data_IF_802493383350
#
_entry.id   IF_802493383350
#
_cell.length_a   1.000
_cell.length_b   1.000
_cell.length_c   1.000
_cell.angle_alpha   90.00
_cell.angle_beta   90.00
_cell.angle_gamma   90.00
#
_symmetry.space_group_name_H-M   'P 1'
#
loop_
_entity.id
_entity.type
_entity.pdbx_description
1 polymer ?
#
# COMPACT_ATOMS: atom_id res chain seq x y z
N UNK A 1 19.59 31.83 47.62
CA UNK A 1 18.64 30.50 48.02
C UNK A 1 18.28 29.84 47.29
N UNK A 2 18.46 28.95 47.05
CA UNK A 2 17.62 27.32 46.85
C UNK A 2 16.53 27.37 45.85
N UNK A 3 16.52 27.08 45.03
CA UNK A 3 16.76 25.34 44.25
C UNK A 3 16.64 24.98 42.83
N UNK A 4 17.48 24.75 42.04
CA UNK A 4 17.33 22.73 41.77
C UNK A 4 15.82 22.53 41.75
N UNK A 5 16.32 21.97 40.34
CA UNK A 5 15.27 21.04 39.89
C UNK A 5 14.90 20.86 38.67
N UNK A 6 15.81 19.97 37.66
CA UNK A 6 15.31 18.61 37.77
C UNK A 6 15.07 18.11 35.58
N UNK A 7 15.49 17.71 34.67
CA UNK A 7 15.40 16.97 33.66
C UNK A 7 14.21 17.53 32.93
N UNK A 8 14.26 17.42 31.83
CA UNK A 8 13.95 16.86 30.55
C UNK A 8 14.42 17.20 29.62
N UNK A 9 15.49 16.17 28.99
CA UNK A 9 16.27 16.27 27.49
C UNK A 9 14.78 15.56 27.01
N UNK A 10 14.02 15.80 26.05
CA UNK A 10 13.46 15.46 25.39
C UNK A 10 14.26 14.89 24.43
N UNK A 11 14.98 14.08 23.66
CA UNK A 11 15.36 13.39 22.95
C UNK A 11 14.16 13.80 21.42
N UNK A 12 14.03 14.54 20.68
CA UNK A 12 13.28 14.84 19.71
C UNK A 12 13.79 13.32 18.50
N UNK A 13 12.67 12.84 18.62
CA UNK A 13 13.00 11.41 17.57
C UNK A 13 12.64 12.00 16.13
N UNK A 14 13.64 12.74 15.50
CA UNK A 14 13.15 12.82 13.99
C UNK A 14 12.77 12.54 13.20
N UNK A 15 11.56 11.60 12.98
CA UNK A 15 11.29 10.69 12.39
C UNK A 15 11.96 11.37 10.47
N UNK A 16 12.96 11.06 9.41
CA UNK A 16 13.24 11.69 8.80
C UNK A 16 11.91 10.22 7.70
N UNK A 17 10.58 10.87 7.71
CA UNK A 17 10.26 10.46 6.47
C UNK A 17 10.30 10.64 5.21
N UNK A 18 11.19 9.36 4.57
CA UNK A 18 11.27 9.28 3.56
C UNK A 18 10.27 9.26 2.64
N UNK A 19 9.60 10.13 2.06
CA UNK A 19 8.41 10.16 1.50
C UNK A 19 8.80 9.68 0.11
N UNK A 20 8.76 8.52 -0.36
CA UNK A 20 8.01 8.33 -1.39
C UNK A 20 6.34 8.55 -2.05
N UNK A 21 6.67 9.61 -3.09
CA UNK A 21 5.53 9.89 -3.23
C UNK A 21 4.70 8.67 -4.48
N UNK A 22 4.17 8.11 -3.74
CA UNK A 22 3.45 6.96 -5.02
C UNK A 22 2.00 7.98 -5.97
N UNK A 23 2.57 8.46 -6.76
CA UNK A 23 2.17 9.57 -7.56
C UNK A 23 1.81 8.82 -8.94
N UNK A 24 1.00 7.86 -8.91
CA UNK A 24 0.26 6.94 -10.03
C UNK A 24 -1.07 5.29 -9.83
N UNK A 25 -2.09 6.42 -10.08
CA UNK A 25 -2.61 5.47 -11.02
C UNK A 25 -2.35 4.09 -11.68
N UNK A 26 -1.64 3.16 -11.97
CA UNK A 26 -1.10 2.62 -13.17
C UNK A 26 -2.00 1.27 -13.59
N UNK A 27 -1.90 1.21 -14.93
CA UNK A 27 -2.92 0.51 -15.87
C UNK A 27 -1.83 -0.53 -16.37
N UNK A 28 -0.80 -0.62 -16.07
CA UNK A 28 0.60 -1.31 -17.11
C UNK A 28 0.24 -2.92 -15.63
N UNK A 29 -0.15 -3.85 -16.51
CA UNK A 29 -0.01 -5.29 -16.37
C UNK A 29 1.62 -5.88 -15.71
N UNK A 30 2.53 -4.79 -15.60
CA UNK A 30 4.19 -5.21 -15.53
C UNK A 30 4.73 -5.75 -16.49
N UNK A 31 5.82 -6.52 -16.96
CA UNK A 31 6.23 -6.79 -15.20
C UNK A 31 6.84 -6.03 -14.33
N UNK A 32 6.60 -6.48 -13.38
CA UNK A 32 7.43 -5.70 -12.28
C UNK A 32 8.35 -6.13 -11.41
N UNK A 33 9.40 -5.96 -11.07
CA UNK A 33 10.54 -6.69 -10.18
C UNK A 33 10.50 -5.85 -8.93
N UNK A 34 10.28 -6.82 -8.00
CA UNK A 34 10.40 -7.05 -6.67
C UNK A 34 11.12 -7.86 -6.02
N UNK A 35 11.05 -7.89 -4.70
CA UNK A 35 12.19 -8.52 -3.89
C UNK A 35 11.37 -9.88 -4.12
N UNK A 36 10.35 -10.45 -4.15
CA UNK A 36 9.84 -11.76 -4.12
C UNK A 36 10.00 -12.28 -5.19
N UNK A 37 10.33 -12.00 -6.29
CA UNK A 37 10.53 -12.07 -7.42
C UNK A 37 9.55 -11.21 -8.56
N UNK A 38 9.54 -11.46 -10.27
CA UNK A 38 8.63 -11.15 -11.15
C UNK A 38 7.22 -10.98 -11.07
N UNK A 39 6.38 -9.69 -10.51
CA UNK A 39 4.87 -9.70 -10.57
C UNK A 39 4.34 -8.96 -12.13
N UNK A 40 3.36 -10.12 -12.25
CA UNK A 40 2.60 -9.71 -13.56
C UNK A 40 1.39 -9.84 -13.19
N UNK A 41 -0.27 -9.03 -14.11
CA UNK A 41 -1.30 -9.39 -14.06
C UNK A 41 -2.02 -9.14 -15.73
N UNK A 42 -2.23 -10.42 -15.50
CA UNK A 42 -2.64 -11.14 -17.09
C UNK A 42 -3.92 -10.98 -16.89
N UNK A 43 -4.66 -10.36 -17.92
CA UNK A 43 -6.25 -10.51 -18.12
C UNK A 43 -6.90 -12.00 -18.42
N UNK A 44 -7.99 -12.93 -17.79
CA UNK A 44 -8.14 -13.86 -18.07
C UNK A 44 -9.54 -13.72 -18.23
N UNK A 45 -10.41 -13.65 -19.49
CA UNK A 45 -11.69 -13.33 -19.35
C UNK A 45 -11.78 -12.10 -18.81
N UNK A 46 -13.10 -12.43 -17.58
CA UNK A 46 -13.83 -10.84 -16.46
C UNK A 46 -12.69 -10.64 -15.36
N UNK A 47 -11.45 -11.61 -15.37
CA UNK A 47 -10.64 -11.54 -14.17
C UNK A 47 -9.26 -10.85 -14.54
N UNK A 48 -8.54 -10.82 -13.50
CA UNK A 48 -7.23 -10.74 -13.54
C UNK A 48 -6.50 -11.45 -12.59
N UNK A 49 -5.52 -12.41 -12.92
CA UNK A 49 -4.57 -13.25 -12.34
C UNK A 49 -3.21 -12.26 -11.94
N UNK A 50 -2.83 -12.56 -10.64
CA UNK A 50 -2.03 -11.76 -10.51
C UNK A 50 -0.60 -13.08 -10.29
N UNK A 51 0.46 -13.40 -11.34
CA UNK A 51 1.27 -13.99 -10.79
C UNK A 51 2.82 -13.59 -10.64
N UNK A 52 3.40 -14.30 -10.03
CA UNK A 52 4.63 -14.19 -9.58
C UNK A 52 5.66 -14.74 -9.60
N UNK A 53 6.27 -14.47 -10.78
CA UNK A 53 7.23 -15.40 -11.76
C UNK A 53 6.25 -16.39 -12.43
N UNK A 54 5.99 -17.59 -12.37
CA UNK A 54 5.29 -18.06 -13.12
C UNK A 54 3.88 -19.02 -12.22
N UNK A 55 3.95 -18.37 -10.94
CA UNK A 55 3.31 -18.80 -10.11
C UNK A 55 1.97 -18.34 -9.68
N UNK A 56 0.35 -18.84 -9.82
CA UNK A 56 -0.70 -17.42 -9.57
C UNK A 56 -0.62 -17.32 -7.93
N UNK A 57 -0.54 -16.51 -8.25
CA UNK A 57 -0.55 -15.44 -6.11
C UNK A 57 -2.01 -15.24 -5.93
N UNK A 58 -2.66 -15.19 -7.11
CA UNK A 58 -4.02 -13.99 -6.83
C UNK A 58 -4.99 -14.44 -7.73
N UNK A 59 -6.35 -14.42 -7.48
CA UNK A 59 -7.29 -14.07 -8.69
C UNK A 59 -8.63 -12.85 -8.58
N UNK A 60 -8.56 -11.62 -9.21
CA UNK A 60 -9.94 -11.12 -8.81
C UNK A 60 -10.33 -10.54 -10.05
N UNK A 61 -11.62 -10.00 -9.57
CA UNK A 61 -12.66 -9.28 -10.72
C UNK A 61 -11.95 -8.11 -10.96
N UNK A 62 -11.94 -7.50 -11.90
CA UNK A 62 -12.21 -6.04 -12.21
C UNK A 62 -12.37 -5.73 -13.51
N UNK A 63 -12.91 -4.51 -13.97
CA UNK A 63 -13.29 -4.34 -15.26
C UNK A 63 -12.14 -3.88 -16.24
N UNK A 64 -11.22 -3.24 -15.18
CA UNK A 64 -9.94 -2.23 -15.67
C UNK A 64 -8.75 -2.96 -15.10
N UNK A 65 -7.60 -2.77 -15.14
CA UNK A 65 -6.16 -2.88 -13.85
C UNK A 65 -6.30 -1.48 -13.50
N UNK A 66 -6.62 -1.48 -12.32
CA UNK A 66 -5.83 -0.57 -11.28
C UNK A 66 -5.47 -0.69 -10.33
N UNK A 67 -4.15 -0.18 -10.53
CA UNK A 67 -3.00 -0.25 -9.18
C UNK A 67 -2.28 0.95 -8.99
N UNK A 68 -1.51 0.80 -7.70
CA UNK A 68 -0.94 1.54 -6.75
C UNK A 68 0.10 0.68 -6.56
N UNK A 69 1.24 1.82 -6.42
CA UNK A 69 2.62 0.67 -6.35
C UNK A 69 3.52 1.26 -5.45
N UNK A 70 4.32 0.59 -4.36
CA UNK A 70 4.89 1.33 -3.77
C UNK A 70 6.57 0.99 -3.93
N UNK A 71 7.21 2.05 -4.95
CA UNK A 71 8.85 1.71 -5.44
C UNK A 71 9.67 1.74 -3.94
N UNK A 72 10.43 1.02 -3.91
CA UNK A 72 11.57 1.11 -3.00
C UNK A 72 12.61 2.27 -3.15
N UNK A 73 13.44 2.53 -2.38
CA UNK A 73 14.39 3.88 -2.07
C UNK A 73 15.01 3.60 -3.67
N UNK A 74 15.74 2.88 -4.40
CA UNK A 74 16.23 3.22 -5.76
C UNK A 74 15.07 2.67 -6.92
N UNK A 75 13.88 3.01 -6.70
CA UNK A 75 13.02 2.85 -7.87
C UNK A 75 13.13 1.87 -8.49
N UNK A 76 13.77 1.28 -8.76
CA UNK A 76 14.06 -0.23 -9.88
C UNK A 76 13.16 -1.21 -9.17
N UNK A 77 12.84 -1.52 -7.70
CA UNK A 77 11.79 -2.07 -7.44
C UNK A 77 10.44 -1.80 -6.92
N UNK A 78 9.25 -3.06 -6.79
CA UNK A 78 8.02 -2.75 -6.48
C UNK A 78 7.91 -3.67 -4.81
N UNK A 79 7.97 -3.04 -3.90
CA UNK A 79 8.00 -3.62 -2.85
C UNK A 79 6.76 -4.02 -2.24
N UNK A 80 5.20 -3.27 -2.31
CA UNK A 80 3.67 -3.73 -2.43
C UNK A 80 3.08 -3.08 -3.66
N UNK A 81 1.97 -3.35 -3.67
CA UNK A 81 0.94 -3.17 -5.10
C UNK A 81 -0.20 -3.25 -4.23
N UNK A 82 -1.01 -2.16 -4.49
CA UNK A 82 -2.67 -1.95 -4.21
C UNK A 82 -3.50 -2.28 -5.53
N UNK A 83 -4.21 -2.95 -5.05
CA UNK A 83 -4.60 -3.21 -6.38
C UNK A 83 -6.59 -2.67 -6.27
N UNK A 84 -6.97 -2.27 -7.33
CA UNK A 84 -8.58 -1.82 -7.28
C UNK A 84 -9.19 -3.04 -7.71
N UNK A 85 -10.18 -3.59 -7.12
CA UNK A 85 -10.91 -4.74 -7.85
C UNK A 85 -12.40 -4.51 -7.29
N UNK A 86 -13.16 -5.31 -7.86
CA UNK A 86 -14.84 -5.30 -7.99
C UNK A 86 -15.00 -5.43 -6.03
N UNK A 87 -14.53 -5.98 -5.36
CA UNK A 87 -15.19 -6.14 -4.19
C UNK A 87 -14.65 -5.55 -3.12
N UNK A 88 -13.25 -4.40 -3.65
CA UNK A 88 -12.50 -3.52 -2.56
C UNK A 88 -10.66 -3.59 -3.01
N UNK A 89 -10.20 -3.09 -2.22
CA UNK A 89 -8.82 -3.12 -2.45
C UNK A 89 -8.04 -4.85 -2.18
N UNK A 90 -7.16 -4.59 -3.00
CA UNK A 90 -6.36 -5.86 -2.48
C UNK A 90 -4.85 -5.88 -2.39
N UNK A 91 -4.19 -5.52 -1.27
CA UNK A 91 -2.75 -5.54 -0.64
C UNK A 91 -2.26 -7.07 -1.33
N UNK A 92 -1.11 -6.37 -2.19
CA UNK A 92 0.15 -7.40 -1.87
C UNK A 92 1.43 -7.00 -1.40
N UNK A 93 1.65 -7.58 -0.92
CA UNK A 93 3.03 -7.32 0.36
C UNK A 93 4.18 -8.33 -0.28
N UNK A 94 4.63 -7.59 -1.35
CA UNK A 94 6.13 -8.32 -1.61
C UNK A 94 7.11 -8.37 -1.52
N UNK A 95 7.37 -7.88 0.14
CA UNK A 95 8.58 -7.78 0.69
C UNK A 95 9.11 -9.14 1.52
N UNK A 96 8.20 -9.81 1.18
CA UNK A 96 8.37 -11.09 2.16
C UNK A 96 8.44 -12.26 0.90
N UNK A 97 8.89 -13.85 1.53
CA UNK A 97 8.57 -14.99 0.71
C UNK A 97 8.36 -16.23 1.99
N UNK A 98 6.92 -16.39 1.53
CA UNK A 98 5.90 -16.30 0.54
C UNK A 98 5.49 -14.71 0.81
N UNK A 99 4.86 -13.95 -0.40
CA UNK A 99 4.62 -13.04 -0.52
C UNK A 99 3.06 -12.82 0.53
N UNK A 100 2.59 -11.88 0.74
CA UNK A 100 1.40 -11.84 1.83
C UNK A 100 -0.01 -11.34 0.85
N UNK A 101 -1.09 -11.68 0.47
CA UNK A 101 -1.73 -11.00 -0.13
C UNK A 101 -3.38 -11.24 0.44
N UNK A 102 -3.79 -9.88 0.72
CA UNK A 102 -4.77 -9.50 1.20
C UNK A 102 -6.13 -9.00 0.85
N UNK A 103 -6.95 -9.35 1.25
CA UNK A 103 -8.50 -8.52 0.39
C UNK A 103 -9.33 -7.82 1.45
N UNK A 104 -9.26 -6.56 1.07
CA UNK A 104 -9.46 -5.70 2.26
C UNK A 104 -11.37 -5.96 2.42
N UNK A 105 -12.13 -6.67 1.30
CA UNK A 105 -13.84 -6.89 1.50
C UNK A 105 -14.46 -5.95 1.51
N UNK A 106 -14.25 -4.82 1.44
CA UNK A 106 -15.09 -3.76 1.78
C UNK A 106 -15.34 -3.02 0.26
N UNK A 107 -16.17 -2.78 -0.39
CA UNK A 107 -16.02 -2.07 -1.61
C UNK A 107 -15.85 -0.22 -1.87
N UNK A 108 -14.81 -0.05 -2.11
CA UNK A 108 -14.31 1.17 -2.26
C UNK A 108 -13.61 1.52 -3.10
N UNK A 109 -14.01 2.79 -3.71
CA UNK A 109 -12.92 3.38 -4.80
C UNK A 109 -11.47 4.27 -3.96
N UNK A 110 -10.57 3.64 -4.70
CA UNK A 110 -9.24 3.86 -3.89
C UNK A 110 -9.13 5.38 -4.90
N UNK A 111 -8.78 6.41 -4.60
CA UNK A 111 -8.59 7.68 -5.37
C UNK A 111 -6.80 8.18 -5.16
N UNK A 112 -6.21 7.97 -3.91
CA UNK A 112 -4.82 8.20 -3.36
C UNK A 112 -4.82 7.12 -2.50
N UNK A 113 -2.94 6.83 -2.65
CA UNK A 113 -2.66 5.77 -1.84
C UNK A 113 -1.32 6.08 -1.27
N UNK A 114 -1.29 6.55 0.42
CA UNK A 114 0.11 6.60 0.92
C UNK A 114 0.37 5.64 1.85
N UNK A 115 1.97 5.30 1.24
CA UNK A 115 2.80 4.24 1.88
C UNK A 115 3.23 4.43 3.20
N UNK A 116 2.92 3.73 4.38
CA UNK A 116 3.88 4.03 5.22
C UNK A 116 4.19 2.36 5.81
N UNK A 117 5.37 2.19 6.55
CA UNK A 117 6.11 1.09 6.60
C UNK A 117 5.41 -0.28 7.37
N UNK A 118 4.26 -0.10 7.63
CA UNK A 118 3.27 -1.54 8.37
C UNK A 118 2.27 -1.20 7.59
N UNK A 119 1.59 -0.03 7.20
CA UNK A 119 0.05 -0.01 6.60
C UNK A 119 0.19 0.86 5.54
N UNK A 120 -1.19 1.22 5.05
CA UNK A 120 -1.05 1.29 4.11
C UNK A 120 -2.77 2.75 4.01
N UNK A 121 -2.53 3.93 3.49
CA UNK A 121 -3.50 4.60 3.80
C UNK A 121 -4.07 5.76 2.49
N UNK A 122 -5.02 4.88 2.30
CA UNK A 122 -6.14 5.10 0.93
C UNK A 122 -7.19 5.94 1.23
N UNK A 123 -7.45 6.79 0.19
CA UNK A 123 -8.21 8.08 -0.09
C UNK A 123 -9.32 7.88 -0.86
N UNK A 124 -10.57 7.92 -0.34
CA UNK A 124 -11.50 7.45 -0.99
C UNK A 124 -12.47 8.76 -1.28
N UNK A 125 -13.98 8.87 -1.94
CA UNK A 125 -14.74 9.44 -1.50
C UNK A 125 -15.55 9.56 -0.44
N UNK A 126 -15.61 8.61 0.17
CA UNK A 126 -16.06 8.89 1.84
C UNK A 126 -15.08 9.27 2.87
N UNK A 127 -13.91 9.44 2.60
CA UNK A 127 -12.53 10.06 3.15
C UNK A 127 -11.86 9.02 3.39
N UNK A 128 -11.03 8.89 4.67
CA UNK A 128 -9.75 8.59 4.71
C UNK A 128 -9.51 6.74 5.45
N UNK A 129 -9.13 6.31 4.60
CA UNK A 129 -9.32 4.79 5.46
C UNK A 129 -7.77 4.38 5.65
N UNK A 130 -7.25 3.47 6.69
CA UNK A 130 -6.02 2.48 7.23
C UNK A 130 -6.24 1.41 6.64
N UNK A 131 -5.51 0.44 6.40
CA UNK A 131 -5.29 -0.78 6.30
C UNK A 131 -4.34 -1.20 7.04
N UNK A 132 -4.02 -1.90 7.85
CA UNK A 132 -2.90 -2.09 8.58
C UNK A 132 -3.07 -3.84 9.19
N UNK A 133 -1.95 -4.96 8.99
CA UNK A 133 -2.48 -6.15 9.40
C UNK A 133 -4.05 -7.21 9.57
N UNK A 134 -4.35 -6.92 7.93
CA UNK A 134 -5.75 -7.27 7.70
C UNK A 134 -6.95 -6.59 8.24
N UNK A 135 -6.34 -5.37 9.10
CA UNK A 135 -7.78 -4.81 10.02
C UNK A 135 -8.12 -3.35 8.96
N UNK A 136 -9.32 -3.31 8.28
CA UNK A 136 -9.41 -1.93 8.26
C UNK A 136 -10.19 -0.92 8.87
N UNK A 137 -9.75 0.38 8.76
CA UNK A 137 -9.93 1.60 10.04
C UNK A 137 -10.48 2.66 8.79
N UNK A 138 -11.71 3.49 8.86
CA UNK A 138 -12.07 4.50 8.68
C UNK A 138 -11.37 5.71 9.65
N UNK A 139 -10.73 6.59 8.90
CA UNK A 139 -10.16 7.96 9.70
C UNK A 139 -10.93 8.73 10.19
N UNK A 140 -10.96 9.22 11.58
CA UNK A 140 -12.48 10.23 11.76
C UNK A 140 -11.78 11.81 11.66
N UNK A 141 -10.34 11.78 11.98
CA UNK A 141 -9.12 13.19 11.57
C UNK A 141 -9.09 13.48 10.43
N UNK A 142 -9.31 14.72 9.78
CA UNK A 142 -8.66 15.84 8.63
C UNK A 142 -7.60 15.81 8.85
N UNK A 143 -6.98 16.03 9.99
CA UNK A 143 -5.76 16.32 10.17
C UNK A 143 -4.69 16.21 10.27
N UNK A 144 -4.66 14.75 9.71
CA UNK A 144 -3.54 13.77 9.34
C UNK A 144 -3.01 14.12 7.59
N UNK A 145 -2.07 14.98 7.20
CA UNK A 145 -1.06 14.90 6.45
C UNK A 145 -0.47 13.91 6.29
N UNK A 146 -1.00 13.17 5.00
CA UNK A 146 -0.02 12.06 4.62
C UNK A 146 0.46 12.96 3.21
N UNK A 147 2.51 12.60 3.11
CA UNK A 147 2.45 13.32 2.15
C UNK A 147 3.16 12.29 1.57
#
# INVERSE_FOLDING_TARGET
MKRLLHRLLIAGFSACAFATLAHAQLSAPGPFNTPAGTLQFVRDDHDFVAMLDRDVIDRFDAKTLTHFDETGAQGDTVSRVLVQSAYGPVLYDLRRQPPLVQHVRTAMTVKRVFWQPDEVVMQGPEGWFRFRNGTLTKLTSSKMTYH
#
